data_IF_714802878257
#
_entry.id   IF_714802878257
#
_cell.length_a   1.000
_cell.length_b   1.000
_cell.length_c   1.000
_cell.angle_alpha   90.00
_cell.angle_beta   90.00
_cell.angle_gamma   90.00
#
_symmetry.space_group_name_H-M   'P 1'
#
loop_
_entity.id
_entity.type
_entity.pdbx_description
1 polymer ?
#
# COMPACT_ATOMS: atom_id res chain seq x y z
N UNK A 1 44.96 26.05 18.46
CA UNK A 1 44.93 24.57 18.58
C UNK A 1 43.02 24.57 19.67
N UNK A 2 43.27 25.25 20.43
CA UNK A 2 42.10 24.95 21.39
C UNK A 2 40.64 25.11 20.66
N UNK A 3 40.19 26.32 20.05
CA UNK A 3 38.78 26.04 18.92
C UNK A 3 38.44 25.03 18.39
N UNK A 4 39.82 24.52 17.87
CA UNK A 4 39.63 23.22 17.11
C UNK A 4 39.07 21.97 17.66
N UNK A 5 39.74 21.83 18.94
CA UNK A 5 38.99 20.77 19.82
C UNK A 5 37.86 20.76 20.36
N UNK A 6 37.70 21.94 20.10
CA UNK A 6 36.00 22.86 20.96
C UNK A 6 34.96 21.91 20.19
N UNK A 7 35.48 21.87 18.75
CA UNK A 7 34.65 21.69 17.59
C UNK A 7 34.46 19.99 17.68
N UNK A 8 35.66 19.63 17.46
CA UNK A 8 34.87 18.19 17.60
C UNK A 8 34.78 17.42 18.97
N UNK A 9 34.51 17.95 20.34
CA UNK A 9 33.96 17.25 21.40
C UNK A 9 32.63 17.91 21.17
N UNK A 10 32.03 18.66 20.37
CA UNK A 10 30.48 19.19 20.03
C UNK A 10 30.00 17.84 19.28
N UNK A 11 31.09 17.76 18.06
CA UNK A 11 30.17 17.08 17.13
C UNK A 11 30.26 15.37 17.52
N UNK A 12 31.19 14.93 18.40
CA UNK A 12 31.09 13.40 19.12
C UNK A 12 30.30 13.72 20.58
N UNK A 13 29.71 14.16 21.03
CA UNK A 13 28.85 14.52 21.98
C UNK A 13 27.22 14.19 20.88
N UNK A 14 27.00 14.98 20.17
CA UNK A 14 26.12 15.25 19.16
C UNK A 14 25.98 13.30 18.94
N UNK A 15 27.38 12.88 17.86
CA UNK A 15 27.17 11.82 17.22
C UNK A 15 26.74 10.78 18.72
N UNK A 16 27.38 10.64 19.71
CA UNK A 16 27.29 9.85 20.92
C UNK A 16 25.84 10.20 21.49
N UNK A 17 24.72 11.17 21.29
CA UNK A 17 23.70 11.38 21.75
C UNK A 17 22.86 10.52 21.16
N UNK A 18 22.79 10.92 19.55
CA UNK A 18 22.50 10.20 18.61
C UNK A 18 22.48 8.63 18.42
N UNK A 19 23.37 8.08 18.95
CA UNK A 19 23.61 6.93 18.93
C UNK A 19 23.21 6.04 20.05
N UNK A 20 23.60 6.20 21.25
CA UNK A 20 22.64 6.25 22.48
C UNK A 20 20.91 6.48 22.43
N UNK A 21 20.53 7.71 21.46
CA UNK A 21 19.30 7.67 21.46
C UNK A 21 18.48 6.38 20.47
N UNK A 22 19.62 6.13 19.21
CA UNK A 22 19.09 5.02 18.34
C UNK A 22 18.80 3.58 18.94
N UNK A 23 20.00 3.45 19.82
CA UNK A 23 20.40 2.06 20.99
C UNK A 23 18.83 2.14 21.49
N UNK A 24 18.19 2.92 21.80
CA UNK A 24 16.97 3.02 23.06
C UNK A 24 15.84 3.14 22.26
N UNK A 25 15.73 3.52 21.09
CA UNK A 25 14.49 3.78 20.78
C UNK A 25 14.20 2.50 18.94
N UNK A 26 15.51 1.58 19.13
CA UNK A 26 15.77 0.76 18.20
C UNK A 26 14.87 -0.81 18.73
N UNK A 27 13.92 -1.09 19.13
CA UNK A 27 13.44 -2.35 19.56
C UNK A 27 12.88 -2.88 18.34
N UNK A 28 13.57 -3.97 18.10
CA UNK A 28 12.43 -4.78 17.16
C UNK A 28 11.53 -5.15 17.88
N UNK A 29 10.11 -4.68 17.35
CA UNK A 29 9.13 -5.13 17.49
C UNK A 29 8.91 -6.24 16.62
N UNK A 30 8.53 -7.30 17.00
CA UNK A 30 7.84 -8.45 16.65
C UNK A 30 6.56 -8.37 15.88
N UNK A 31 6.83 -6.80 14.88
CA UNK A 31 4.98 -7.54 14.29
C UNK A 31 4.81 -8.08 13.46
N UNK A 32 5.27 -9.64 13.19
CA UNK A 32 4.74 -10.59 12.39
C UNK A 32 3.31 -10.72 12.40
N UNK A 33 2.52 -10.41 13.20
CA UNK A 33 1.07 -9.85 13.98
C UNK A 33 0.41 -9.23 12.93
N UNK A 34 1.05 -8.55 12.43
CA UNK A 34 0.11 -7.53 11.05
C UNK A 34 0.31 -8.12 9.72
N UNK A 35 1.29 -8.54 9.42
CA UNK A 35 1.70 -9.78 8.76
C UNK A 35 0.58 -10.96 8.55
N UNK A 36 0.32 -11.95 9.56
CA UNK A 36 -0.99 -12.47 9.83
C UNK A 36 -1.66 -12.34 9.94
N UNK A 37 -2.40 -11.03 10.31
CA UNK A 37 -3.66 -10.60 10.40
C UNK A 37 -4.16 -10.37 8.93
N UNK A 38 -3.20 -9.67 8.02
CA UNK A 38 -3.45 -9.41 6.62
C UNK A 38 -3.89 -10.66 6.02
N UNK A 39 -3.42 -11.75 6.22
CA UNK A 39 -3.63 -12.79 5.73
C UNK A 39 -4.73 -13.26 6.17
N UNK A 40 -5.87 -12.91 7.58
CA UNK A 40 -6.90 -13.43 7.60
C UNK A 40 -8.06 -11.80 7.39
N UNK A 41 -7.30 -11.15 5.99
CA UNK A 41 -8.42 -10.20 5.20
C UNK A 41 -9.85 -10.91 4.85
N UNK A 42 -10.63 -10.43 5.70
CA UNK A 42 -12.19 -10.85 4.91
C UNK A 42 -12.23 -11.23 4.09
N UNK A 43 -12.86 -12.72 3.47
CA UNK A 43 -13.08 -13.50 2.58
C UNK A 43 -14.50 -13.12 1.71
N UNK A 44 -15.31 -12.43 3.35
CA UNK A 44 -16.62 -11.87 2.11
C UNK A 44 -16.99 -10.89 2.84
N UNK A 45 -17.46 -10.06 2.02
CA UNK A 45 -18.30 -8.61 2.41
C UNK A 45 -19.01 -7.75 1.65
N UNK A 46 -19.97 -7.66 2.16
CA UNK A 46 -21.03 -6.68 1.59
C UNK A 46 -21.41 -7.89 0.26
N UNK A 47 -21.97 -7.73 -0.93
CA UNK A 47 -22.04 -8.16 -2.17
C UNK A 47 -20.76 -9.00 -2.56
N UNK A 48 -19.41 -9.53 -1.57
CA UNK A 48 -18.32 -9.73 -2.47
C UNK A 48 -18.35 -10.91 -1.68
N UNK A 49 -17.95 -12.23 -2.65
CA UNK A 49 -17.53 -13.52 -1.86
C UNK A 49 -15.97 -13.28 -2.61
N UNK A 50 -15.50 -14.17 -2.25
CA UNK A 50 -14.07 -14.96 -2.05
C UNK A 50 -13.73 -16.15 -3.38
N UNK A 51 -13.16 -16.26 -4.23
CA UNK A 51 -13.42 -17.07 -5.43
C UNK A 51 -11.94 -18.03 -4.97
N UNK A 52 -10.68 -17.63 -4.92
CA UNK A 52 -9.52 -17.80 -4.92
C UNK A 52 -8.60 -17.05 -3.95
N UNK A 53 -7.32 -17.04 -3.79
CA UNK A 53 -6.14 -16.79 -3.57
C UNK A 53 -5.55 -16.62 -4.96
N UNK A 54 -4.73 -15.52 -5.55
CA UNK A 54 -4.41 -15.82 -6.76
C UNK A 54 -2.44 -15.85 -6.79
N UNK A 55 -1.54 -16.87 -7.27
CA UNK A 55 -0.29 -17.67 -7.18
C UNK A 55 -0.25 -16.12 -7.90
N UNK A 56 1.14 -15.57 -7.43
CA UNK A 56 1.93 -14.18 -7.61
C UNK A 56 3.04 -15.40 -8.12
N UNK A 57 4.21 -14.81 -9.14
CA UNK A 57 5.60 -15.43 -9.40
C UNK A 57 6.35 -15.36 -8.46
N UNK A 58 7.23 -16.57 -8.30
CA UNK A 58 8.30 -16.32 -7.64
C UNK A 58 9.50 -15.02 -7.51
N UNK A 59 9.75 -14.86 -9.00
CA UNK A 59 10.58 -13.83 -9.13
C UNK A 59 10.06 -12.21 -8.82
N UNK A 60 8.83 -11.67 -8.78
CA UNK A 60 7.86 -11.06 -8.51
C UNK A 60 7.94 -10.81 -6.81
N UNK A 61 7.55 -11.84 -6.55
CA UNK A 61 7.99 -11.57 -4.63
C UNK A 61 8.93 -11.84 -4.28
N UNK A 62 10.12 -12.70 -4.81
CA UNK A 62 11.46 -12.50 -4.27
C UNK A 62 11.93 -10.86 -4.56
N UNK A 63 11.43 -10.32 -5.55
CA UNK A 63 11.95 -8.89 -6.01
C UNK A 63 11.36 -7.88 -5.10
N UNK A 64 9.88 -7.80 -4.46
CA UNK A 64 9.17 -7.23 -3.87
C UNK A 64 9.55 -7.35 -2.44
N UNK A 65 10.25 -8.72 -2.02
CA UNK A 65 10.57 -8.96 -0.29
C UNK A 65 9.38 -8.69 0.67
N UNK A 66 7.99 -8.93 0.50
CA UNK A 66 7.10 -8.67 1.13
C UNK A 66 7.33 -9.33 2.61
N UNK A 67 7.10 -8.91 4.08
CA UNK A 67 7.01 -9.18 4.90
C UNK A 67 5.26 -10.43 4.55
N UNK A 68 4.62 -9.66 4.03
CA UNK A 68 3.18 -10.49 3.75
C UNK A 68 2.03 -9.97 2.39
N UNK A 69 1.68 -10.98 2.01
CA UNK A 69 1.08 -10.35 0.58
C UNK A 69 -0.39 -11.17 0.53
N UNK A 70 -1.46 -10.41 -0.17
CA UNK A 70 -2.37 -10.95 0.02
C UNK A 70 -3.17 -10.67 -1.68
N UNK A 71 -3.22 -11.92 -2.21
CA UNK A 71 -3.26 -11.32 -3.51
C UNK A 71 -4.86 -12.39 -3.87
N UNK A 72 -6.24 -11.57 -4.12
CA UNK A 72 -7.44 -12.27 -3.96
C UNK A 72 -8.08 -12.19 -5.02
N UNK A 73 -8.99 -13.31 -5.67
CA UNK A 73 -9.91 -13.12 -6.51
C UNK A 73 -11.39 -13.14 -6.03
N UNK A 74 -12.26 -11.65 -5.87
CA UNK A 74 -13.64 -12.01 -5.11
C UNK A 74 -14.63 -11.50 -6.38
N UNK A 75 -15.70 -12.46 -6.27
CA UNK A 75 -17.23 -12.06 -7.42
C UNK A 75 -18.18 -11.63 -6.86
N UNK A 76 -18.99 -11.02 -7.00
CA UNK A 76 -20.17 -9.96 -6.72
C UNK A 76 -21.25 -11.52 -7.84
N UNK A 77 -22.57 -11.48 -6.96
CA UNK A 77 -24.07 -11.65 -7.57
C UNK A 77 -24.21 -11.44 -9.70
N UNK A 78 -23.32 -10.48 -9.92
CA UNK A 78 -23.84 -10.16 -11.35
C UNK A 78 -22.67 -10.42 -11.78
N UNK A 79 -21.57 -11.37 -11.55
CA UNK A 79 -21.18 -12.20 -12.48
C UNK A 79 -19.91 -10.97 -12.21
N UNK A 80 -19.18 -10.35 -12.03
CA UNK A 80 -18.23 -9.34 -11.90
C UNK A 80 -17.29 -9.63 -11.01
N UNK A 81 -16.04 -9.90 -11.50
CA UNK A 81 -14.89 -9.90 -10.96
C UNK A 81 -13.34 -9.10 -10.48
N UNK A 82 -13.04 -8.87 -9.11
CA UNK A 82 -12.40 -8.02 -8.82
C UNK A 82 -11.44 -8.71 -8.19
N UNK A 83 -9.95 -7.93 -8.10
CA UNK A 83 -8.73 -8.33 -8.18
C UNK A 83 -8.23 -7.31 -6.61
N UNK A 84 -7.83 -7.90 -5.37
CA UNK A 84 -7.27 -7.37 -4.44
C UNK A 84 -5.88 -7.56 -4.43
N UNK A 85 -4.99 -7.05 -4.54
CA UNK A 85 -3.66 -7.09 -3.91
C UNK A 85 -3.41 -6.34 -2.49
N UNK A 86 -2.96 -6.76 -1.44
CA UNK A 86 -2.32 -6.24 -0.01
C UNK A 86 -1.11 -6.57 -0.60
N UNK A 87 -0.15 -5.55 -0.36
CA UNK A 87 1.43 -5.79 0.37
C UNK A 87 2.10 -5.10 1.38
N UNK A 88 2.61 -5.78 2.52
CA UNK A 88 3.04 -5.14 3.34
C UNK A 88 4.84 -5.53 3.89
N UNK A 89 4.96 -4.65 4.41
CA UNK A 89 6.27 -4.69 4.77
C UNK A 89 6.59 -4.07 5.94
N UNK A 90 7.33 -4.78 6.71
CA UNK A 90 7.86 -4.44 8.41
C UNK A 90 8.99 -4.07 8.01
N UNK A 91 9.28 -2.71 8.94
CA UNK A 91 10.66 -2.70 8.72
C UNK A 91 11.41 -2.36 7.63
N UNK A 92 10.95 -2.05 7.08
CA UNK A 92 11.81 -1.62 5.12
C UNK A 92 11.49 -0.27 5.24
N UNK A 93 12.81 0.22 4.61
CA UNK A 93 12.85 1.74 3.95
C UNK A 93 12.41 2.44 2.99
N UNK A 94 12.12 1.54 1.93
CA UNK A 94 11.54 2.02 0.94
C UNK A 94 10.03 1.52 0.64
N UNK A 95 9.52 0.90 1.23
CA UNK A 95 8.33 0.30 1.55
C UNK A 95 7.81 -0.21 0.01
N UNK A 96 6.70 -0.36 -0.25
CA UNK A 96 5.75 -0.79 -1.69
C UNK A 96 6.56 0.33 -2.35
N UNK A 97 6.76 0.11 -3.90
CA UNK A 97 6.78 1.35 -4.85
C UNK A 97 5.25 1.56 -5.44
N UNK A 98 4.72 2.23 -6.11
CA UNK A 98 3.85 2.73 -7.64
C UNK A 98 3.54 1.50 -8.59
N UNK A 99 1.96 1.11 -8.45
CA UNK A 99 2.14 -0.02 -9.18
C UNK A 99 2.06 0.17 -10.11
N UNK A 100 2.05 1.69 -10.64
CA UNK A 100 2.12 1.98 -12.34
C UNK A 100 3.87 1.47 -12.64
N UNK A 101 4.32 1.34 -12.05
CA UNK A 101 5.94 0.87 -12.68
C UNK A 101 5.93 -0.89 -12.94
N UNK A 102 5.18 -1.38 -11.89
CA UNK A 102 4.85 -2.93 -12.12
C UNK A 102 3.85 -3.32 -13.57
N UNK A 103 2.93 -2.38 -13.71
CA UNK A 103 2.01 -2.22 -14.78
C UNK A 103 2.61 -1.83 -15.77
N UNK A 104 3.61 -1.31 -16.32
CA UNK A 104 4.37 -0.93 -17.43
C UNK A 104 5.38 -1.79 -17.66
N UNK A 105 6.36 -2.75 -16.45
CA UNK A 105 7.33 -3.73 -16.60
C UNK A 105 6.24 -5.05 -16.92
N UNK A 106 4.70 -5.39 -16.62
CA UNK A 106 4.38 -6.32 -17.69
C UNK A 106 3.35 -6.05 -18.72
N UNK A 107 3.63 -4.78 -19.35
CA UNK A 107 3.42 -4.49 -20.69
C UNK A 107 2.38 -3.79 -20.95
N UNK A 108 1.46 -3.57 -19.90
CA UNK A 108 0.03 -2.58 -19.88
C UNK A 108 0.80 -1.54 -20.29
N UNK A 109 0.00 -0.70 -21.31
CA UNK A 109 -0.13 0.40 -21.82
C UNK A 109 -1.01 1.23 -20.73
N UNK A 110 -0.08 2.47 -20.47
CA UNK A 110 -1.02 3.45 -19.17
C UNK A 110 -1.29 4.45 -19.98
N UNK A 111 -0.25 5.06 -20.97
CA UNK A 111 -0.46 5.81 -21.77
C UNK A 111 -1.63 6.71 -22.57
N UNK A 112 -2.17 5.49 -23.20
CA UNK A 112 -4.09 5.54 -23.48
C UNK A 112 -4.22 6.16 -22.49
N UNK A 113 -5.33 6.81 -21.42
CA UNK A 113 -5.50 7.26 -20.30
C UNK A 113 -4.91 8.57 -19.71
N UNK A 114 -3.84 8.88 -20.48
CA UNK A 114 -3.03 10.04 -20.34
C UNK A 114 -1.57 10.03 -19.14
N UNK A 115 -1.51 8.72 -18.70
CA UNK A 115 -0.29 8.53 -17.79
C UNK A 115 -0.44 8.72 -16.76
N UNK A 116 -1.49 9.44 -16.07
CA UNK A 116 -1.33 10.12 -14.88
C UNK A 116 -2.60 9.07 -13.94
N UNK A 117 -2.17 8.96 -12.49
CA UNK A 117 -3.45 9.08 -11.79
C UNK A 117 -4.23 9.66 -11.42
N UNK A 118 -5.65 9.53 -11.17
CA UNK A 118 -6.59 10.96 -10.61
C UNK A 118 -6.51 10.45 -9.17
N UNK A 119 -6.56 11.39 -8.23
CA UNK A 119 -6.80 11.22 -6.72
C UNK A 119 -8.62 11.40 -6.73
N UNK A 120 -9.52 10.60 -6.25
CA UNK A 120 -10.72 10.34 -6.23
C UNK A 120 -10.80 10.33 -4.13
N UNK A 121 -11.89 10.96 -3.98
CA UNK A 121 -12.26 10.64 -2.48
C UNK A 121 -13.40 9.22 -2.27
N UNK A 122 -13.01 8.74 -1.33
CA UNK A 122 -14.46 7.52 -0.44
C UNK A 122 -14.04 8.53 0.75
N UNK A 123 -15.79 8.40 0.67
CA UNK A 123 -16.12 8.98 2.28
C UNK A 123 -16.73 7.54 3.12
N UNK A 124 -15.41 7.38 4.07
CA UNK A 124 -15.72 6.50 5.01
C UNK A 124 -16.37 6.97 6.53
N UNK A 125 -17.65 6.76 6.45
CA UNK A 125 -18.42 7.04 7.98
C UNK A 125 -18.22 8.96 8.32
N UNK A 126 -17.55 9.17 9.00
CA UNK A 126 -17.19 10.57 9.48
C UNK A 126 -15.36 10.92 8.76
N UNK A 127 -14.95 10.18 7.60
CA UNK A 127 -13.61 10.72 7.74
C UNK A 127 -13.28 10.42 5.96
N UNK A 128 -12.76 11.35 5.42
CA UNK A 128 -12.36 11.16 3.85
C UNK A 128 -11.37 10.25 3.53
N UNK A 129 -11.56 9.46 2.81
CA UNK A 129 -9.67 8.81 2.63
C UNK A 129 -9.75 8.83 0.76
N UNK A 130 -8.77 9.60 0.43
CA UNK A 130 -8.16 9.70 -0.76
C UNK A 130 -7.32 8.27 -1.30
N UNK A 131 -8.06 8.07 -2.61
CA UNK A 131 -7.33 7.06 -3.38
C UNK A 131 -7.35 7.29 -4.84
N UNK A 132 -6.13 6.92 -5.19
CA UNK A 132 -5.66 7.32 -7.08
C UNK A 132 -6.33 6.14 -7.66
N UNK A 133 -6.76 6.51 -8.76
CA UNK A 133 -6.98 5.57 -9.65
C UNK A 133 -6.42 5.65 -10.65
N UNK A 134 -5.95 5.30 -11.61
CA UNK A 134 -5.57 4.88 -13.18
C UNK A 134 -6.17 3.67 -14.02
N UNK A 135 -6.49 4.07 -15.45
CA UNK A 135 -6.75 3.18 -16.29
C UNK A 135 -5.63 2.64 -17.17
N UNK A 136 -5.52 1.10 -17.32
CA UNK A 136 -4.76 0.51 -18.03
C UNK A 136 -4.84 -0.28 -19.31
N UNK A 137 -4.49 -1.14 -20.57
CA UNK A 137 -4.86 -1.70 -21.65
C UNK A 137 -3.67 -2.19 -21.63
N UNK A 138 -4.19 -3.39 -21.89
CA UNK A 138 -3.26 -4.68 -22.24
C UNK A 138 -4.02 -5.84 -23.28
N UNK A 139 -3.41 -6.12 -24.93
CA UNK A 139 -4.22 -6.71 -25.79
C UNK A 139 -5.24 -7.19 -25.84
N UNK A 140 -6.37 -5.80 -26.12
CA UNK A 140 -7.93 -6.00 -26.10
C UNK A 140 -8.68 -5.81 -24.49
N UNK A 141 -7.58 -5.81 -23.62
CA UNK A 141 -7.90 -6.01 -22.09
C UNK A 141 -8.15 -4.82 -21.44
N UNK A 142 -9.16 -3.95 -20.66
CA UNK A 142 -9.19 -2.38 -20.65
C UNK A 142 -9.51 -2.74 -18.96
N UNK A 143 -8.08 -1.86 -17.90
CA UNK A 143 -8.79 -2.55 -16.79
C UNK A 143 -9.29 -0.72 -15.64
N UNK A 144 -9.71 -1.04 -15.07
CA UNK A 144 -9.68 0.38 -13.85
C UNK A 144 -8.84 -0.41 -12.15
N UNK A 145 -7.71 0.43 -12.17
CA UNK A 145 -7.07 0.20 -11.46
C UNK A 145 -7.39 1.11 -9.60
N UNK A 146 -7.59 0.87 -8.64
CA UNK A 146 -7.61 1.45 -7.53
C UNK A 146 -6.13 1.69 -6.62
N UNK A 147 -5.33 2.64 -5.99
CA UNK A 147 -4.89 2.02 -5.21
C UNK A 147 -4.41 3.48 -4.36
N UNK A 148 -3.86 3.12 -3.07
CA UNK A 148 -3.59 3.78 -2.51
C UNK A 148 -2.54 3.26 -1.41
N UNK A 149 -1.62 4.25 -0.68
CA UNK A 149 -0.32 3.06 0.56
C UNK A 149 -1.43 3.27 1.80
N UNK A 150 -1.00 2.77 2.69
CA UNK A 150 -0.73 2.96 4.11
C UNK A 150 -0.01 2.66 5.29
N UNK A 151 0.27 3.14 6.20
CA UNK A 151 1.46 3.37 7.26
C UNK A 151 0.60 2.84 8.54
N UNK A 152 2.01 2.96 9.26
CA UNK A 152 1.60 3.46 11.21
C UNK A 152 0.56 4.64 11.43
N UNK A 153 -0.36 3.54 12.39
CA UNK A 153 -0.99 4.52 13.44
C UNK A 153 -2.64 4.37 11.99
N UNK A 154 -2.60 3.57 11.58
CA UNK A 154 -4.20 3.50 10.32
C UNK A 154 -3.90 4.17 9.29
N UNK A 155 -3.10 4.99 9.39
CA UNK A 155 -3.15 5.46 8.28
C UNK A 155 -3.20 5.62 6.31
N UNK A 156 -3.82 5.66 5.87
CA UNK A 156 -4.06 5.74 4.52
C UNK A 156 -3.92 7.51 3.75
N UNK A 157 -2.76 6.87 2.41
CA UNK A 157 -1.83 7.82 1.86
C UNK A 157 -2.51 7.66 0.29
N UNK A 158 -1.70 8.27 -0.61
CA UNK A 158 -2.03 8.45 -2.02
C UNK A 158 -1.25 9.65 -2.81
N UNK A 159 0.07 10.01 -1.90
CA UNK A 159 1.59 9.93 -2.58
C UNK A 159 2.22 9.04 -1.71
N UNK A 160 3.39 9.04 -2.68
CA UNK A 160 5.04 8.10 -2.19
C UNK A 160 5.40 9.30 -1.30
N UNK A 161 5.35 10.85 -1.48
CA UNK A 161 5.65 11.19 -0.73
C UNK A 161 5.16 11.36 0.75
N UNK A 162 4.23 11.54 1.48
CA UNK A 162 3.35 10.92 2.81
C UNK A 162 3.75 9.82 2.81
N UNK A 163 3.66 8.62 2.60
CA UNK A 163 4.56 7.52 2.64
C UNK A 163 6.13 7.63 3.43
N UNK A 164 6.70 8.14 2.63
CA UNK A 164 8.22 8.65 2.65
C UNK A 164 8.93 9.36 4.22
N UNK A 165 7.71 10.75 4.09
CA UNK A 165 7.42 10.94 5.42
C UNK A 165 7.10 10.38 6.53
N UNK A 166 5.88 9.57 6.54
CA UNK A 166 5.49 8.48 7.64
C UNK A 166 6.02 7.66 7.89
N UNK A 167 7.36 7.43 7.13
CA UNK A 167 8.62 6.12 6.86
C UNK A 167 9.38 6.69 8.10
N UNK A 168 9.63 8.23 7.51
CA UNK A 168 10.80 9.06 8.11
C UNK A 168 10.71 9.08 9.39
N UNK A 169 9.48 9.71 9.94
CA UNK A 169 8.77 10.02 11.38
C UNK A 169 9.00 8.84 11.86
N UNK A 170 8.31 7.30 11.75
CA UNK A 170 8.04 6.59 12.76
C UNK A 170 9.57 5.98 13.02
N UNK A 171 10.31 6.11 11.93
CA UNK A 171 11.66 5.43 12.08
C UNK A 171 12.73 6.53 12.85
N UNK A 172 11.91 7.59 13.17
CA UNK A 172 13.12 8.54 13.77
C UNK A 172 12.42 8.49 15.07
N UNK A 173 11.29 8.61 15.52
CA UNK A 173 10.61 8.47 16.74
C UNK A 173 10.39 7.33 17.38
N UNK A 174 9.82 6.19 16.84
CA UNK A 174 9.29 5.00 17.62
C UNK A 174 10.32 3.57 16.83
N UNK A 175 11.16 3.89 16.30
CA UNK A 175 12.39 2.84 15.97
C UNK A 175 11.84 2.12 15.11
N UNK A 176 10.65 1.93 14.09
CA UNK A 176 10.09 0.82 13.51
C UNK A 176 9.62 1.59 12.56
N UNK A 177 8.91 0.69 11.46
CA UNK A 177 8.70 1.45 9.95
C UNK A 177 7.86 0.10 9.41
N UNK A 178 6.61 0.83 9.25
CA UNK A 178 5.32 -0.14 8.97
C UNK A 178 5.04 0.47 7.30
N UNK A 179 5.14 -0.01 6.33
CA UNK A 179 4.35 0.85 5.26
C UNK A 179 3.31 -0.64 4.66
N UNK A 180 2.81 -0.53 2.79
CA UNK A 180 1.94 -1.06 2.42
C UNK A 180 1.47 -0.55 1.42
N UNK A 181 0.77 -1.28 0.51
CA UNK A 181 -0.20 -0.39 -0.35
C UNK A 181 -1.18 -1.47 -0.50
N UNK A 182 -2.29 -0.88 -1.05
CA UNK A 182 -4.14 -1.59 -1.68
C UNK A 182 -3.98 -1.28 -2.91
N UNK A 183 -4.30 -2.45 -3.43
CA UNK A 183 -4.48 -2.31 -4.90
C UNK A 183 -6.13 -2.71 -5.31
N UNK A 184 -6.87 -2.71 -6.18
CA UNK A 184 -8.15 -3.17 -6.35
C UNK A 184 -8.27 -3.01 -8.10
N UNK A 185 -8.42 -4.13 -8.73
CA UNK A 185 -8.88 -3.75 -9.88
C UNK A 185 -9.60 -4.41 -10.64
N UNK A 186 -10.48 -3.93 -11.55
CA UNK A 186 -11.38 -4.70 -12.58
C UNK A 186 -11.38 -4.46 -13.70
N UNK A 187 -11.77 -5.75 -14.88
CA UNK A 187 -11.81 -5.08 -16.15
C UNK A 187 -13.26 -3.98 -16.20
N UNK A 188 -13.18 -3.89 -17.13
CA UNK A 188 -13.79 -2.68 -18.01
C UNK A 188 -14.63 -3.43 -18.92
N UNK A 189 -15.72 -4.48 -19.10
CA UNK A 189 -16.12 -4.85 -20.06
C UNK A 189 -16.90 -3.50 -20.76
N UNK A 190 -16.90 -4.07 -22.07
CA UNK A 190 -17.44 -3.53 -23.56
C UNK A 190 -19.05 -3.06 -23.15
N UNK A 191 -19.40 -1.54 -23.28
CA UNK A 191 -20.67 -1.36 -23.29
C UNK A 191 -21.24 -1.82 -21.47
N UNK A 192 -20.67 -1.63 -20.41
CA UNK A 192 -20.54 -1.60 -19.25
C UNK A 192 -20.03 -0.94 -18.30
N UNK A 193 -19.06 -0.20 -18.69
CA UNK A 193 -17.88 0.19 -18.14
C UNK A 193 -17.78 1.26 -17.02
N UNK A 194 -19.26 2.07 -17.38
CA UNK A 194 -19.66 2.73 -16.02
C UNK A 194 -20.24 1.87 -14.66
N UNK A 195 -20.76 1.00 -14.94
CA UNK A 195 -21.43 -0.35 -13.65
C UNK A 195 -19.70 -0.96 -13.45
N UNK A 196 -18.84 -1.13 -13.93
CA UNK A 196 -17.58 -1.82 -13.74
C UNK A 196 -16.98 -0.95 -12.54
N UNK A 197 -16.67 0.55 -13.24
CA UNK A 197 -16.14 1.54 -12.46
C UNK A 197 -16.90 2.04 -11.11
N UNK A 198 -18.21 1.94 -11.32
CA UNK A 198 -18.92 1.93 -9.89
C UNK A 198 -18.72 0.57 -9.11
N UNK A 199 -18.76 -0.31 -9.46
CA UNK A 199 -18.11 -1.58 -8.72
C UNK A 199 -16.92 -1.61 -7.83
N UNK A 200 -16.19 -1.36 -8.86
CA UNK A 200 -14.43 -0.69 -8.45
C UNK A 200 -14.40 -0.02 -7.49
N UNK A 201 -15.27 1.16 -7.52
CA UNK A 201 -15.51 2.13 -6.29
C UNK A 201 -15.74 1.66 -4.98
N UNK A 202 -16.91 1.06 -5.22
CA UNK A 202 -17.39 0.92 -4.05
C UNK A 202 -16.52 -0.65 -2.88
N UNK A 203 -16.23 -1.32 -3.53
CA UNK A 203 -15.44 -2.30 -3.66
C UNK A 203 -14.12 -1.92 -2.71
N UNK A 204 -13.43 -0.78 -3.24
CA UNK A 204 -12.17 -0.40 -2.95
C UNK A 204 -12.89 0.68 -1.37
N UNK A 205 -13.89 1.20 -1.79
CA UNK A 205 -14.69 1.89 0.04
C UNK A 205 -14.22 0.60 0.61
N UNK A 206 -15.22 -0.15 0.27
CA UNK A 206 -15.07 -1.24 1.06
C UNK A 206 -13.94 -1.95 2.00
N UNK A 207 -13.02 -2.01 1.63
CA UNK A 207 -11.23 -2.37 1.55
C UNK A 207 -10.83 -1.30 2.27
N UNK A 208 -11.25 -0.18 2.14
CA UNK A 208 -10.01 1.22 2.94
C UNK A 208 -11.15 1.17 4.06
N UNK A 209 -12.48 0.90 4.37
CA UNK A 209 -13.14 0.44 6.13
C UNK A 209 -12.76 -0.50 6.49
N UNK A 210 -12.63 -1.79 6.07
CA UNK A 210 -12.04 -2.93 6.51
C UNK A 210 -10.42 -3.01 6.90
N UNK A 211 -9.69 -2.44 5.98
CA UNK A 211 -8.58 -2.80 6.70
C UNK A 211 -8.05 -1.97 7.56
N UNK A 212 -8.40 -0.92 7.79
CA UNK A 212 -8.10 -0.09 9.55
C UNK A 212 -7.76 -1.14 10.35
N UNK A 213 -8.90 -2.29 10.60
CA UNK A 213 -8.67 -3.29 11.68
C UNK A 213 -7.22 -3.81 11.69
N UNK A 214 -6.98 -4.35 10.87
CA UNK A 214 -5.28 -5.03 10.07
C UNK A 214 -4.34 -4.26 10.09
N UNK A 215 -4.25 -2.66 10.33
CA UNK A 215 -3.47 -1.93 9.91
C UNK A 215 -2.84 -1.66 11.51
N UNK A 216 -1.63 -1.71 11.26
CA UNK A 216 -0.36 -1.46 12.66
C UNK A 216 -1.01 -0.14 13.13
N UNK A 217 -1.18 -0.31 14.44
CA UNK A 217 -1.24 1.06 15.25
C UNK A 217 0.01 2.08 15.52
#
# INVERSE_FOLDING_TARGET
MEKRNKKYLIVIACLSIVTCYSLLIFKPSDRSFVAQRLKEFPRNFGKWEFIRDVEMQEQIISALDPSSIVFREYRNPEGKKMWLCIVYHQNDRWGAHDPQVCYKSQGWDIANYGGKYETTQIHIKETDVDINRFYVSKGGFKEVVYYWWFGSKKKQMTTRFQQMLDLAINGVLYGYNDSGFIRVSINLEEGHEDECKKAGYEFAKAVSSLIVAYLPD
#
